data_IF_874418164240
#
_entry.id   IF_874418164240
#
_cell.length_a   1.000
_cell.length_b   1.000
_cell.length_c   1.000
_cell.angle_alpha   90.00
_cell.angle_beta   90.00
_cell.angle_gamma   90.00
#
_symmetry.space_group_name_H-M   'P 1'
#
loop_
_entity.id
_entity.type
_entity.pdbx_description
1 polymer ?
#
# COMPACT_ATOMS: atom_id res chain seq x y z
N UNK A 1 -3.20 -20.26 -8.54
CA UNK A 1 -2.49 -20.09 -9.73
C UNK A 1 -3.05 -20.83 -11.06
N UNK A 2 -3.33 -20.18 -11.99
CA UNK A 2 -3.47 -20.68 -13.10
C UNK A 2 -2.24 -20.64 -14.12
N UNK A 3 -2.42 -21.56 -15.12
CA UNK A 3 -0.98 -21.33 -15.77
C UNK A 3 -1.42 -20.08 -17.06
N UNK A 4 -1.07 -19.79 -16.43
CA UNK A 4 -1.00 -17.97 -17.93
C UNK A 4 0.23 -17.99 -18.54
N UNK A 5 0.03 -17.82 -19.65
CA UNK A 5 1.20 -18.06 -20.78
C UNK A 5 1.89 -16.41 -20.61
N UNK A 6 3.41 -16.49 -20.68
CA UNK A 6 4.00 -15.56 -20.58
C UNK A 6 3.86 -14.25 -21.41
N UNK A 7 3.41 -14.64 -22.77
CA UNK A 7 3.35 -13.56 -23.73
C UNK A 7 2.15 -12.54 -22.84
N UNK A 8 0.43 -13.05 -22.51
CA UNK A 8 -0.38 -12.79 -21.96
C UNK A 8 0.05 -11.68 -20.79
N UNK A 9 0.84 -12.53 -20.16
CA UNK A 9 1.33 -11.53 -18.90
C UNK A 9 1.93 -10.52 -18.72
N UNK A 10 3.34 -10.06 -20.26
CA UNK A 10 3.85 -9.21 -20.50
C UNK A 10 2.62 -8.40 -21.10
N UNK A 11 1.92 -8.71 -21.88
CA UNK A 11 0.53 -7.80 -22.95
C UNK A 11 -0.14 -7.17 -22.03
N UNK A 12 -0.80 -7.93 -20.86
CA UNK A 12 -1.37 -7.10 -19.39
C UNK A 12 -0.32 -6.50 -18.60
N UNK A 13 0.91 -6.31 -18.29
CA UNK A 13 1.91 -5.73 -17.62
C UNK A 13 1.99 -4.27 -18.48
N UNK A 14 2.15 -4.85 -19.74
CA UNK A 14 2.28 -3.40 -20.75
C UNK A 14 0.91 -2.28 -20.71
N UNK A 15 0.07 -2.81 -20.58
CA UNK A 15 -1.43 -2.05 -20.80
C UNK A 15 -1.08 -1.15 -19.25
N UNK A 16 -0.86 -1.64 -18.22
CA UNK A 16 -1.45 -1.36 -16.84
C UNK A 16 0.21 -0.42 -17.05
N UNK A 17 1.25 -0.38 -16.95
CA UNK A 17 2.27 0.62 -17.26
C UNK A 17 2.22 1.76 -18.54
N UNK A 18 0.84 1.58 -19.07
CA UNK A 18 0.38 2.47 -19.94
C UNK A 18 -0.59 3.13 -19.31
N UNK A 19 -1.50 2.52 -18.35
CA UNK A 19 -2.33 3.23 -17.23
C UNK A 19 -1.49 3.89 -16.74
N UNK A 20 -1.00 3.63 -15.92
CA UNK A 20 -0.11 4.24 -14.60
C UNK A 20 0.72 5.46 -15.58
N UNK A 21 1.38 5.70 -16.68
CA UNK A 21 1.96 6.55 -17.22
C UNK A 21 1.03 7.85 -17.47
N UNK A 22 -0.61 7.35 -18.03
CA UNK A 22 -1.46 8.19 -18.02
C UNK A 22 -2.03 8.74 -16.59
N UNK A 23 -1.96 8.11 -15.78
CA UNK A 23 -2.50 8.96 -13.98
C UNK A 23 -1.70 9.51 -13.88
N UNK A 24 0.03 9.70 -13.87
CA UNK A 24 1.22 10.59 -13.70
C UNK A 24 0.94 11.43 -14.96
N UNK A 25 0.69 11.33 -16.05
CA UNK A 25 0.54 13.13 -16.68
C UNK A 25 -1.16 13.17 -16.55
N UNK A 26 -1.94 12.98 -15.84
CA UNK A 26 -3.08 13.58 -14.97
C UNK A 26 -2.96 13.80 -13.86
N UNK A 27 -1.66 13.54 -13.15
CA UNK A 27 -1.72 14.18 -11.32
C UNK A 27 -1.76 15.80 -11.26
N UNK A 28 -1.53 16.42 -12.30
CA UNK A 28 -1.30 17.63 -11.80
C UNK A 28 -2.62 18.27 -11.98
N UNK A 29 -3.80 17.39 -11.98
CA UNK A 29 -5.23 18.13 -12.68
C UNK A 29 -5.75 17.18 -11.51
N UNK A 30 -5.16 16.54 -10.58
CA UNK A 30 -6.22 15.56 -9.47
C UNK A 30 -5.90 16.28 -8.14
N UNK A 31 -6.87 16.16 -7.10
CA UNK A 31 -7.27 17.24 -5.89
C UNK A 31 -5.92 16.68 -4.87
N UNK A 32 -4.87 15.91 -5.22
CA UNK A 32 -4.05 15.90 -4.63
C UNK A 32 -2.68 15.21 -5.64
N UNK A 33 -2.60 16.62 -6.59
CA UNK A 33 -1.36 16.08 -7.19
C UNK A 33 -0.10 15.11 -7.06
N UNK A 34 0.52 15.89 -5.82
CA UNK A 34 1.62 15.01 -5.24
C UNK A 34 1.76 13.13 -5.25
N UNK A 35 0.37 13.19 -4.33
CA UNK A 35 0.06 11.93 -3.68
C UNK A 35 -0.07 11.06 -5.01
N UNK A 36 -0.66 11.36 -6.33
CA UNK A 36 -1.08 10.66 -7.40
C UNK A 36 0.39 10.73 -8.10
N UNK A 37 1.25 11.74 -8.37
CA UNK A 37 1.97 11.60 -9.26
C UNK A 37 3.12 10.32 -8.54
N UNK A 38 2.97 10.57 -7.01
CA UNK A 38 4.34 9.18 -6.35
C UNK A 38 3.47 7.89 -6.58
N UNK A 39 2.36 7.90 -6.55
CA UNK A 39 1.17 6.47 -6.50
C UNK A 39 1.71 6.34 -8.03
N UNK A 40 1.16 6.71 -8.75
CA UNK A 40 1.83 6.54 -10.45
C UNK A 40 3.03 6.16 -10.77
N UNK A 41 3.51 6.57 -10.49
CA UNK A 41 5.38 6.70 -10.64
C UNK A 41 6.09 5.06 -10.27
N UNK A 42 5.14 4.97 -8.64
CA UNK A 42 5.17 3.44 -7.58
C UNK A 42 4.57 2.77 -8.51
N UNK A 43 3.31 2.73 -9.55
CA UNK A 43 2.97 1.41 -10.03
C UNK A 43 3.68 1.50 -11.03
N UNK A 44 4.26 2.53 -11.98
CA UNK A 44 4.97 2.28 -13.31
C UNK A 44 5.98 1.27 -13.24
N UNK A 45 6.74 1.96 -12.49
CA UNK A 45 8.12 1.24 -11.68
C UNK A 45 8.07 -0.29 -11.33
N UNK A 46 7.10 -0.92 -10.84
CA UNK A 46 6.44 -1.97 -9.79
C UNK A 46 6.22 -2.91 -11.70
N UNK A 47 5.65 -2.55 -12.74
CA UNK A 47 5.53 -3.05 -13.70
C UNK A 47 6.53 -3.17 -14.49
N UNK A 48 6.81 -1.89 -14.70
CA UNK A 48 8.30 -2.46 -15.80
C UNK A 48 9.45 -3.62 -15.06
N UNK A 49 9.82 -3.31 -13.24
CA UNK A 49 10.35 -5.01 -13.12
C UNK A 49 9.61 -5.84 -13.10
N UNK A 50 8.47 -6.18 -12.57
CA UNK A 50 7.59 -7.31 -13.08
C UNK A 50 7.90 -7.99 -14.40
N UNK A 51 7.60 -6.62 -15.00
CA UNK A 51 7.97 -7.65 -17.13
C UNK A 51 9.38 -7.83 -17.26
N UNK A 52 10.04 -6.98 -16.81
CA UNK A 52 11.42 -7.22 -17.07
C UNK A 52 12.09 -9.15 -16.41
N UNK A 53 11.53 -9.14 -15.03
CA UNK A 53 11.78 -10.90 -13.89
C UNK A 53 10.89 -11.72 -15.45
N UNK A 54 9.46 -11.20 -15.49
CA UNK A 54 8.64 -12.27 -16.40
C UNK A 54 9.73 -13.04 -17.70
N UNK A 55 10.65 -11.40 -18.49
CA UNK A 55 11.47 -12.05 -19.32
C UNK A 55 12.29 -12.84 -19.01
N UNK A 56 12.52 -12.38 -17.91
CA UNK A 56 14.02 -12.43 -18.03
C UNK A 56 14.35 -14.10 -16.91
N UNK A 57 13.28 -14.54 -16.20
CA UNK A 57 13.19 -16.21 -15.29
C UNK A 57 11.64 -16.22 -15.46
N UNK A 58 10.76 -15.97 -16.60
CA UNK A 58 9.48 -16.54 -16.44
C UNK A 58 8.12 -16.34 -15.28
N UNK A 59 7.36 -16.50 -15.94
CA UNK A 59 6.46 -16.39 -14.82
C UNK A 59 6.25 -16.97 -13.08
N UNK A 60 6.74 -17.91 -13.19
CA UNK A 60 6.79 -18.31 -11.79
C UNK A 60 7.40 -17.98 -10.88
N UNK A 61 9.35 -17.75 -11.49
CA UNK A 61 9.71 -17.27 -10.03
C UNK A 61 9.44 -15.41 -9.92
N UNK A 62 8.87 -14.56 -11.24
CA UNK A 62 8.57 -13.43 -11.00
C UNK A 62 7.20 -13.25 -9.82
N UNK A 63 6.15 -14.44 -9.91
CA UNK A 63 4.98 -14.37 -9.09
C UNK A 63 5.78 -14.71 -7.92
N UNK A 64 6.41 -15.50 -7.14
CA UNK A 64 7.26 -15.94 -5.53
C UNK A 64 8.43 -14.78 -5.41
N UNK A 65 8.75 -13.59 -6.44
CA UNK A 65 9.51 -12.87 -5.63
C UNK A 65 8.59 -11.70 -5.45
N UNK A 66 7.39 -11.42 -6.11
CA UNK A 66 6.10 -10.26 -6.42
C UNK A 66 5.49 -10.74 -5.04
N UNK A 67 5.05 -12.11 -4.43
CA UNK A 67 4.57 -12.59 -3.48
C UNK A 67 5.16 -12.02 -2.34
N UNK A 68 6.74 -12.19 -2.29
CA UNK A 68 7.39 -11.64 -1.12
C UNK A 68 8.04 -10.10 -0.90
N UNK A 69 7.26 -9.45 -1.72
CA UNK A 69 7.98 -8.30 -1.84
C UNK A 69 6.40 -7.43 -1.04
N UNK A 70 5.13 -8.11 -1.69
CA UNK A 70 3.89 -7.72 -0.98
C UNK A 70 3.19 -7.77 0.29
N UNK A 71 3.91 -9.20 0.58
CA UNK A 71 3.96 -9.24 2.17
C UNK A 71 4.92 -8.71 3.10
N UNK A 72 5.98 -8.44 2.37
CA UNK A 72 6.86 -7.34 3.23
C UNK A 72 6.28 -6.20 3.21
N UNK A 73 4.89 -5.74 2.71
CA UNK A 73 4.61 -4.27 2.58
C UNK A 73 4.03 -4.17 3.90
N UNK A 74 3.90 -3.03 4.81
CA UNK A 74 3.22 -2.65 5.74
C UNK A 74 1.82 -3.27 5.45
N UNK A 75 1.00 -3.01 6.51
CA UNK A 75 -0.48 -3.11 6.20
C UNK A 75 -0.84 -1.88 6.56
N UNK A 76 -1.27 -0.96 5.49
CA UNK A 76 -1.34 0.67 5.46
C UNK A 76 -3.08 0.73 4.95
N UNK A 77 -3.83 1.42 5.95
CA UNK A 77 -5.43 1.70 5.47
C UNK A 77 -5.56 2.64 4.11
N UNK A 78 -6.40 1.61 3.41
CA UNK A 78 -6.59 2.55 1.90
C UNK A 78 -7.18 3.96 1.67
N UNK A 79 -7.89 4.31 3.28
CA UNK A 79 -7.98 6.15 3.10
C UNK A 79 -6.47 6.49 3.90
N UNK A 80 -5.72 5.65 4.20
CA UNK A 80 -4.62 6.90 4.58
C UNK A 80 -3.45 7.01 3.17
N UNK A 81 -3.65 8.39 2.98
CA UNK A 81 -2.76 9.13 2.28
C UNK A 81 -1.05 9.54 2.41
N UNK A 82 -0.79 9.21 3.47
CA UNK A 82 0.35 9.57 4.02
C UNK A 82 1.73 8.68 3.19
N UNK A 83 1.20 7.83 2.55
CA UNK A 83 2.20 6.40 2.24
C UNK A 83 2.03 6.28 0.47
N UNK A 84 2.08 6.89 -0.27
CA UNK A 84 1.29 7.19 -1.88
C UNK A 84 2.21 6.29 -2.76
N UNK A 85 3.64 6.48 -2.20
CA UNK A 85 4.76 5.18 -2.92
C UNK A 85 4.38 3.91 -2.86
N UNK A 86 3.88 3.74 -1.46
CA UNK A 86 3.60 2.05 -0.57
C UNK A 86 2.57 1.27 -1.12
N UNK A 87 1.25 2.27 -1.12
CA UNK A 87 -0.14 1.78 -1.61
C UNK A 87 -0.01 1.74 -3.18
N UNK A 88 0.76 2.34 -4.15
CA UNK A 88 1.35 2.09 -5.29
C UNK A 88 1.60 1.46 -5.52
N UNK A 89 2.67 0.76 -5.21
CA UNK A 89 3.51 -0.88 -5.00
C UNK A 89 2.47 -1.86 -4.37
N UNK A 90 1.73 -1.92 -3.62
CA UNK A 90 0.84 -2.75 -3.05
C UNK A 90 -0.32 -2.91 -4.45
N UNK A 91 -0.58 -2.03 -5.18
CA UNK A 91 -1.73 -1.68 -5.68
C UNK A 91 -1.03 -2.54 -7.12
N UNK A 92 0.24 -2.08 -7.74
CA UNK A 92 0.25 -2.80 -8.49
C UNK A 92 0.53 -4.05 -8.46
N UNK A 93 1.19 -5.10 -7.18
CA UNK A 93 1.46 -5.90 -7.12
C UNK A 93 0.08 -6.69 -7.31
N UNK A 94 -0.80 -5.98 -6.68
CA UNK A 94 -2.37 -6.83 -6.34
C UNK A 94 -2.87 -7.08 -7.75
N UNK A 95 -2.73 -6.41 -8.71
CA UNK A 95 -3.07 -6.24 -10.26
C UNK A 95 -2.53 -6.96 -10.95
N UNK A 96 -0.94 -7.33 -10.43
CA UNK A 96 -0.18 -8.57 -11.44
C UNK A 96 -0.80 -10.00 -10.76
N UNK A 97 -1.19 -10.28 -9.49
CA UNK A 97 -1.80 -11.17 -9.16
C UNK A 97 -2.99 -11.63 -9.77
N UNK A 98 -3.91 -10.71 -9.96
CA UNK A 98 -4.99 -10.56 -10.70
C UNK A 98 -5.07 -10.98 -11.67
N UNK A 99 -3.89 -10.61 -12.69
CA UNK A 99 -3.48 -11.04 -13.96
C UNK A 99 -3.19 -12.30 -14.37
N UNK A 100 -2.95 -13.11 -13.10
CA UNK A 100 -1.98 -14.58 -13.07
C UNK A 100 -3.29 -15.24 -12.34
N UNK A 101 -4.53 -14.83 -12.42
CA UNK A 101 -5.64 -15.58 -11.64
C UNK A 101 -5.68 -15.84 -10.20
N UNK A 102 -5.01 -15.11 -9.45
CA UNK A 102 -5.03 -14.87 -7.88
C UNK A 102 -6.63 -14.58 -7.59
N UNK A 103 -7.30 -15.22 -6.48
CA UNK A 103 -8.53 -14.78 -6.44
C UNK A 103 -8.83 -14.13 -5.33
N UNK A 104 -9.95 -12.88 -4.91
CA UNK A 104 -9.93 -12.34 -4.27
C UNK A 104 -9.93 -13.10 -2.57
N UNK A 105 -9.72 -14.50 -2.52
CA UNK A 105 -9.99 -15.07 -1.41
C UNK A 105 -8.54 -15.44 -1.25
N UNK A 106 -7.35 -15.79 -2.31
CA UNK A 106 -6.26 -16.06 -2.25
C UNK A 106 -5.47 -14.46 -1.80
N UNK A 107 -5.82 -13.62 -2.67
CA UNK A 107 -5.02 -12.15 -2.29
C UNK A 107 -5.76 -12.22 -1.15
N UNK A 108 -6.72 -12.13 -0.55
CA UNK A 108 -7.09 -11.57 1.34
C UNK A 108 -6.27 -12.47 2.40
N UNK A 109 -5.70 -13.66 1.88
CA UNK A 109 -4.79 -14.70 2.98
C UNK A 109 -3.53 -14.11 2.53
N UNK A 110 -2.96 -13.45 1.21
CA UNK A 110 -1.70 -13.30 1.41
C UNK A 110 -1.53 -11.54 1.57
N UNK A 111 -2.56 -10.82 2.03
CA UNK A 111 -2.42 -9.31 2.74
C UNK A 111 -2.78 -9.68 3.95
N UNK A 112 -3.48 -10.85 5.10
CA UNK A 112 -3.36 -11.39 6.60
C UNK A 112 -1.63 -11.58 6.80
N UNK A 113 -1.02 -11.79 6.09
CA UNK A 113 -0.01 -12.73 6.45
C UNK A 113 1.08 -10.97 6.67
N UNK A 114 0.79 -10.15 6.05
CA UNK A 114 1.57 -8.79 6.17
C UNK A 114 1.58 -8.59 7.44
N UNK A 115 2.69 -7.55 7.63
CA UNK A 115 2.97 -6.50 8.78
C UNK A 115 2.05 -5.73 9.17
N UNK A 116 1.89 -5.42 10.43
CA UNK A 116 1.00 -4.31 10.67
C UNK A 116 1.69 -2.96 10.17
N UNK A 117 0.89 -1.87 9.89
CA UNK A 117 1.53 -0.73 9.57
C UNK A 117 2.62 -0.08 10.88
N UNK A 118 3.54 0.46 10.29
CA UNK A 118 4.32 1.15 11.70
C UNK A 118 3.70 2.12 12.41
N UNK A 119 3.69 1.88 13.22
CA UNK A 119 2.92 3.02 14.54
C UNK A 119 3.32 4.58 13.71
N UNK A 120 2.29 5.63 13.74
CA UNK A 120 3.05 6.92 13.29
C UNK A 120 3.64 7.10 14.06
N UNK A 121 5.24 7.67 13.70
CA UNK A 121 6.52 8.21 14.30
C UNK A 121 5.74 9.48 14.77
N UNK A 122 5.44 10.09 15.73
CA UNK A 122 5.11 11.11 16.60
C UNK A 122 3.79 10.80 17.12
N UNK A 123 3.33 9.69 18.01
CA UNK A 123 3.23 9.21 19.40
C UNK A 123 3.93 9.46 19.90
N UNK A 124 5.02 10.35 20.57
CA UNK A 124 5.05 10.77 21.73
C UNK A 124 4.97 11.84 22.54
N UNK A 125 3.49 11.33 23.18
CA UNK A 125 4.11 11.75 25.02
C UNK A 125 3.02 13.60 25.13
N UNK A 126 1.93 13.08 25.58
CA UNK A 126 0.97 13.78 26.46
C UNK A 126 -0.57 13.21 26.89
N UNK A 127 -0.71 12.56 27.80
CA UNK A 127 -0.21 13.65 29.43
C UNK A 127 -0.87 12.27 30.18
N UNK A 128 0.71 11.68 31.04
CA UNK A 128 0.27 11.24 32.51
C UNK A 128 0.14 12.22 33.56
N UNK A 129 -0.82 12.55 33.92
CA UNK A 129 -1.39 13.78 35.09
C UNK A 129 -2.64 12.94 35.75
N UNK A 130 -2.65 12.38 36.74
CA UNK A 130 -1.94 12.25 37.79
C UNK A 130 -2.87 12.04 39.36
N UNK A 131 -3.20 10.66 39.53
CA UNK A 131 -3.86 10.56 40.96
C UNK A 131 -3.29 11.49 42.36
N UNK A 132 -3.87 12.13 42.98
CA UNK A 132 -4.13 11.84 44.16
C UNK A 132 -4.74 13.29 44.80
N UNK A 133 -5.66 13.16 45.37
CA UNK A 133 -5.89 13.47 46.82
C UNK A 133 -5.77 14.82 47.49
N UNK A 134 -7.16 15.40 47.43
CA UNK A 134 -7.30 16.39 48.84
C UNK A 134 -7.02 17.41 49.38
N UNK A 135 -7.71 18.51 49.28
CA UNK A 135 -7.56 19.75 50.55
C UNK A 135 -8.93 20.47 50.30
N UNK A 136 -10.02 20.42 51.40
CA UNK A 136 -10.90 21.31 51.72
C UNK A 136 -10.64 22.79 51.03
N UNK A 137 -12.03 22.29 51.59
CA UNK A 137 -13.00 24.75 51.67
C UNK A 137 -14.09 24.06 52.80
N UNK A 138 -14.28 24.43 53.85
CA UNK A 138 -14.82 25.04 55.04
C UNK A 138 -15.27 26.42 54.78
N UNK A 139 -16.67 27.01 54.70
CA UNK A 139 -17.58 27.92 54.83
C UNK A 139 -17.05 29.12 54.67
N UNK A 140 -18.19 30.17 54.47
CA UNK A 140 -19.09 30.78 55.08
C UNK A 140 -20.08 31.92 54.21
N UNK A 141 -21.00 32.20 53.79
CA UNK A 141 -22.26 32.46 54.79
C UNK A 141 -22.61 34.34 54.24
N UNK A 142 -24.05 34.46 54.52
CA UNK A 142 -24.67 35.36 54.80
C UNK A 142 -25.04 36.23 52.94
N UNK A 143 -26.19 36.62 52.73
CA UNK A 143 -27.43 37.17 53.85
C UNK A 143 -28.88 36.81 53.16
#
# INVERSE_FOLDING_TARGET
MHQVAQEDVLLALKKFKRLAKQDLLASPLMSDPKFWEEHATARRAVYEELMRRVEEEGVEPAYREAKKRYQALPLIASTDRSHPRQSGEEQALEMFFTILGITGAELEELRSARPPAPLPSGAMKGEAAGADGQHLIMEVGGA
#
